data_IF_786252010242
#
_entry.id   IF_786252010242
#
_cell.length_a   1.000
_cell.length_b   1.000
_cell.length_c   1.000
_cell.angle_alpha   90.00
_cell.angle_beta   90.00
_cell.angle_gamma   90.00
#
_symmetry.space_group_name_H-M   'P 1'
#
loop_
_entity.id
_entity.type
_entity.pdbx_description
1 polymer ?
#
# COMPACT_ATOMS: atom_id res chain seq x y z
N UNK A 1 -18.72 11.60 11.43
CA UNK A 1 -17.96 12.18 12.64
C UNK A 1 -16.68 11.74 12.48
N UNK A 2 -16.15 10.77 11.76
CA UNK A 2 -14.58 10.30 11.73
C UNK A 2 -14.16 11.52 10.83
N UNK A 3 -14.89 11.88 9.55
CA UNK A 3 -14.45 12.51 8.95
C UNK A 3 -13.72 14.30 9.79
N UNK A 4 -15.02 14.33 10.46
CA UNK A 4 -14.87 15.67 10.88
C UNK A 4 -13.46 16.09 11.85
N UNK A 5 -13.48 15.16 12.59
CA UNK A 5 -12.50 14.59 13.26
C UNK A 5 -10.87 14.76 12.52
N UNK A 6 -11.01 14.12 11.77
CA UNK A 6 -9.35 13.94 10.25
C UNK A 6 -9.42 15.28 9.62
N UNK A 7 -10.37 16.15 9.53
CA UNK A 7 -10.31 17.29 8.53
C UNK A 7 -9.61 18.69 9.84
N UNK A 8 -10.12 18.09 11.37
CA UNK A 8 -9.90 19.23 12.12
C UNK A 8 -8.49 18.44 12.58
N UNK A 9 -8.12 17.36 12.65
CA UNK A 9 -6.50 16.99 13.28
C UNK A 9 -5.78 17.91 11.64
N UNK A 10 -6.06 17.53 10.21
CA UNK A 10 -5.18 18.03 9.00
C UNK A 10 -5.08 19.52 9.01
N UNK A 11 -6.15 20.40 9.54
CA UNK A 11 -6.40 21.64 10.04
C UNK A 11 -5.23 21.87 10.97
N UNK A 12 -4.93 21.37 12.31
CA UNK A 12 -4.01 21.36 13.46
C UNK A 12 -2.92 21.04 13.10
N UNK A 13 -2.86 20.14 11.70
CA UNK A 13 -1.13 19.71 11.39
C UNK A 13 -0.31 20.81 10.67
N UNK A 14 -1.11 21.82 9.48
CA UNK A 14 -0.63 22.81 8.85
C UNK A 14 -0.41 24.34 9.71
N UNK A 15 -0.56 24.03 11.15
CA UNK A 15 -0.17 25.07 11.73
C UNK A 15 1.02 24.98 12.80
N UNK A 16 2.12 23.50 12.11
CA UNK A 16 3.49 23.40 12.38
C UNK A 16 3.80 22.11 13.50
N UNK A 17 2.19 21.35 13.70
CA UNK A 17 2.41 20.27 14.68
C UNK A 17 2.41 19.14 13.83
N UNK A 18 3.17 18.11 14.47
CA UNK A 18 3.40 16.48 13.81
C UNK A 18 2.31 16.12 14.78
N UNK A 19 0.99 14.82 13.38
CA UNK A 19 0.35 14.42 14.55
C UNK A 19 0.55 13.02 13.90
N UNK A 20 0.50 11.94 14.71
CA UNK A 20 0.67 10.71 14.57
C UNK A 20 -0.52 9.86 15.16
N UNK A 21 -1.10 9.03 14.37
CA UNK A 21 -2.19 8.21 14.79
C UNK A 21 -2.30 6.50 14.21
N UNK A 22 -2.83 5.97 14.88
CA UNK A 22 -3.37 4.83 14.29
C UNK A 22 -4.85 4.72 13.68
N UNK A 23 -5.30 4.22 12.57
CA UNK A 23 -6.46 4.10 12.02
C UNK A 23 -6.85 2.64 11.64
N UNK A 24 -7.72 2.04 12.42
CA UNK A 24 -8.27 0.70 11.77
C UNK A 24 -9.21 1.15 10.41
N UNK A 25 -8.88 0.45 9.30
CA UNK A 25 -9.51 0.29 7.73
C UNK A 25 -10.10 2.18 8.11
N UNK A 26 -9.21 3.52 7.07
CA UNK A 26 -9.84 4.15 6.90
C UNK A 26 -10.26 3.92 5.57
N UNK A 27 -11.78 5.11 5.47
CA UNK A 27 -12.59 5.12 4.05
C UNK A 27 -11.59 5.78 3.24
N UNK A 28 -11.98 5.76 1.94
CA UNK A 28 -10.72 6.03 1.02
C UNK A 28 -11.12 7.71 1.21
N UNK A 29 -12.08 8.50 1.44
CA UNK A 29 -12.06 10.20 1.53
C UNK A 29 -11.53 10.71 2.81
N UNK A 30 -11.36 9.64 3.86
CA UNK A 30 -10.70 9.67 5.11
C UNK A 30 -8.88 9.23 4.57
N UNK A 31 -8.13 8.79 3.74
CA UNK A 31 -7.48 8.71 3.48
C UNK A 31 -6.65 9.61 2.52
N UNK A 32 -7.76 10.22 2.02
CA UNK A 32 -6.77 11.30 0.99
C UNK A 32 -6.37 11.84 2.09
N UNK A 33 -6.99 12.18 3.27
CA UNK A 33 -5.87 13.44 4.21
C UNK A 33 -4.30 13.26 4.64
N UNK A 34 -4.08 12.26 4.46
CA UNK A 34 -2.78 11.79 5.04
C UNK A 34 -1.28 11.94 3.98
N UNK A 35 -0.59 13.35 4.59
CA UNK A 35 0.83 12.96 3.97
C UNK A 35 1.85 12.11 4.05
N UNK A 36 1.88 11.68 4.99
CA UNK A 36 2.51 10.24 5.25
C UNK A 36 2.04 9.21 5.55
N UNK A 37 2.17 7.73 4.63
CA UNK A 37 1.97 6.39 5.79
C UNK A 37 2.91 5.66 6.22
N UNK A 38 2.79 5.27 7.60
CA UNK A 38 3.91 3.70 8.10
C UNK A 38 2.39 2.69 8.04
N UNK A 39 3.16 1.99 7.00
CA UNK A 39 2.01 0.37 7.00
C UNK A 39 2.92 -0.40 7.71
N UNK A 40 2.14 -1.07 8.58
CA UNK A 40 2.62 -2.54 9.08
C UNK A 40 1.88 -3.58 8.73
N UNK A 41 2.71 -4.56 9.09
CA UNK A 41 2.15 -6.14 8.83
C UNK A 41 3.08 -7.33 9.25
N UNK A 42 2.10 -8.06 10.43
CA UNK A 42 2.83 -8.81 11.39
C UNK A 42 3.80 -7.72 12.59
N UNK A 43 3.70 -7.06 12.21
CA UNK A 43 4.14 -6.18 13.42
C UNK A 43 6.07 -5.61 12.59
N UNK A 44 5.75 -5.97 11.23
CA UNK A 44 7.18 -5.42 10.56
C UNK A 44 6.68 -4.11 9.92
N UNK A 45 7.37 -3.15 9.38
CA UNK A 45 7.21 -2.07 8.50
C UNK A 45 6.97 -2.52 6.61
N UNK A 46 5.86 -2.83 6.33
CA UNK A 46 6.17 -2.76 5.02
C UNK A 46 6.34 -1.46 4.38
N UNK A 47 5.86 -0.57 4.68
CA UNK A 47 6.13 0.96 3.94
C UNK A 47 6.18 1.87 4.81
N UNK A 48 6.92 2.87 4.53
CA UNK A 48 7.25 4.18 4.95
C UNK A 48 7.34 5.16 4.29
N UNK A 49 6.57 6.35 3.64
CA UNK A 49 6.92 7.30 3.20
C UNK A 49 5.53 8.32 2.29
N UNK A 50 5.76 9.11 1.83
CA UNK A 50 4.40 9.92 1.05
C UNK A 50 3.41 9.09 1.08
N UNK A 51 2.45 9.58 1.02
CA UNK A 51 0.94 8.63 0.70
C UNK A 51 0.97 8.53 -1.34
N UNK A 52 1.41 9.66 -1.98
CA UNK A 52 1.92 9.54 -3.15
C UNK A 52 2.17 8.83 -4.01
N UNK A 53 3.44 8.58 -2.83
CA UNK A 53 4.72 7.58 -3.86
C UNK A 53 4.24 5.88 -3.16
N UNK A 54 3.09 5.48 -2.35
CA UNK A 54 2.95 4.48 -2.11
C UNK A 54 2.36 3.19 -3.06
N UNK A 55 1.96 3.73 -4.68
CA UNK A 55 1.47 2.69 -5.24
C UNK A 55 2.14 2.61 -6.20
N UNK A 56 3.60 3.61 -6.59
CA UNK A 56 4.49 2.93 -7.25
C UNK A 56 5.33 2.19 -6.55
N UNK A 57 5.96 2.26 -5.14
CA UNK A 57 6.61 1.31 -4.41
C UNK A 57 5.90 -0.18 -4.87
N UNK A 58 4.41 0.02 -4.73
CA UNK A 58 3.49 -1.44 -4.46
C UNK A 58 3.98 -2.29 -5.52
N UNK A 59 3.68 -1.12 -6.45
CA UNK A 59 4.14 -1.66 -8.10
C UNK A 59 5.13 -2.50 -8.54
N UNK A 60 6.21 -1.70 -7.27
CA UNK A 60 7.80 -1.92 -7.79
C UNK A 60 7.76 -3.64 -7.31
N UNK A 61 7.29 -4.31 -6.52
CA UNK A 61 7.22 -5.08 -5.66
C UNK A 61 6.41 -6.24 -6.28
N UNK A 62 5.45 -5.62 -7.60
CA UNK A 62 4.84 -6.45 -7.92
C UNK A 62 2.89 -6.58 -8.00
N UNK A 63 2.56 -5.79 -6.78
CA UNK A 63 1.22 -5.24 -6.91
C UNK A 63 0.82 -4.70 -8.10
N UNK A 64 -0.40 -4.48 -8.54
CA UNK A 64 -1.24 -3.90 -8.92
C UNK A 64 -2.09 -3.31 -8.66
N UNK A 65 -2.32 -1.78 -7.90
CA UNK A 65 -4.15 -1.29 -8.27
C UNK A 65 -4.60 -0.99 -9.55
N UNK A 66 -5.72 -1.58 -9.87
CA UNK A 66 -6.86 -1.21 -10.73
C UNK A 66 -7.48 0.44 -10.68
N UNK A 67 -7.38 1.30 -11.51
CA UNK A 67 -8.05 2.49 -11.44
C UNK A 67 -8.78 2.88 -11.26
N UNK A 68 -9.79 2.03 -10.67
CA UNK A 68 -11.27 2.02 -9.91
C UNK A 68 -11.28 1.28 -8.66
N UNK A 69 -10.30 0.86 -8.48
CA UNK A 69 -10.20 0.32 -7.13
C UNK A 69 -9.71 1.53 -5.48
N UNK A 70 -10.42 1.45 -4.83
CA UNK A 70 -10.33 1.86 -3.58
C UNK A 70 -9.08 1.53 -2.80
N UNK A 71 -7.88 2.71 -2.92
CA UNK A 71 -6.23 2.32 -2.69
C UNK A 71 -6.13 2.01 -1.22
N UNK A 72 -7.24 2.44 -0.65
CA UNK A 72 -6.80 2.36 1.13
C UNK A 72 -7.52 1.10 1.54
N UNK A 73 -8.55 0.32 0.82
CA UNK A 73 -8.57 -1.19 0.94
C UNK A 73 -7.60 -2.15 0.28
N UNK A 74 -7.23 -1.69 -1.18
CA UNK A 74 -6.47 -2.22 -1.71
C UNK A 74 -4.91 -2.79 -0.54
N UNK A 75 -4.85 -1.52 0.19
CA UNK A 75 -3.30 -1.78 0.43
C UNK A 75 -3.13 -2.12 2.00
N UNK A 76 -4.68 -1.95 2.64
CA UNK A 76 -5.19 -3.17 3.44
C UNK A 76 -4.52 -4.86 3.61
N UNK A 77 -5.58 -4.95 2.36
CA UNK A 77 -5.51 -6.26 1.72
C UNK A 77 -4.34 -7.09 1.21
N UNK A 78 -3.26 -6.06 0.88
CA UNK A 78 -1.95 -6.55 0.69
C UNK A 78 -1.11 -6.74 2.13
N UNK A 79 -1.20 -5.52 3.04
CA UNK A 79 -0.99 -5.65 4.25
C UNK A 79 -1.38 -6.77 4.86
N UNK A 80 -2.59 -7.47 5.10
CA UNK A 80 -3.59 -8.48 5.50
C UNK A 80 -2.81 -9.45 5.05
N UNK A 81 -2.37 -9.73 3.72
CA UNK A 81 -1.54 -10.68 2.90
C UNK A 81 -2.85 -11.67 2.41
N UNK A 82 -4.20 -10.79 1.84
CA UNK A 82 -5.32 -11.74 1.40
C UNK A 82 -5.01 -11.01 -0.12
N UNK A 83 -4.41 -10.42 -0.71
CA UNK A 83 -3.78 -10.35 -2.03
C UNK A 83 -2.35 -10.89 -2.06
N UNK A 84 -2.04 -11.90 -3.00
CA UNK A 84 -0.81 -12.17 -4.09
C UNK A 84 -0.59 -11.23 -4.47
N UNK A 85 0.83 -10.99 -5.13
CA UNK A 85 1.32 -10.94 -6.31
C UNK A 85 1.09 -11.61 -7.31
N UNK A 86 0.65 -11.22 -8.42
CA UNK A 86 0.57 -12.69 -9.68
C UNK A 86 2.29 -13.59 -9.46
N UNK A 87 2.09 -14.79 -9.85
CA UNK A 87 3.13 -15.64 -9.65
C UNK A 87 4.04 -15.17 -10.86
N UNK A 88 5.19 -14.92 -10.51
CA UNK A 88 6.15 -14.98 -11.47
C UNK A 88 6.42 -16.63 -12.27
N UNK A 89 5.51 -17.03 -13.28
CA UNK A 89 5.68 -17.95 -14.21
C UNK A 89 6.60 -18.32 -14.89
N UNK A 90 7.43 -18.39 -14.80
CA UNK A 90 8.81 -19.35 -15.47
C UNK A 90 9.17 -18.51 -17.19
N UNK A 91 10.62 -17.98 -16.64
CA UNK A 91 11.64 -17.84 -17.34
C UNK A 91 12.89 -18.61 -17.44
N UNK A 92 12.69 -20.59 -17.65
CA UNK A 92 13.98 -21.32 -17.25
C UNK A 92 13.40 -22.52 -17.51
N UNK A 93 12.88 -22.73 -18.36
CA UNK A 93 12.95 -24.10 -19.24
C UNK A 93 12.60 -24.22 -20.83
N UNK A 94 14.06 -23.85 -21.66
CA UNK A 94 14.43 -24.51 -23.25
C UNK A 94 16.30 -24.39 -22.80
N UNK A 95 17.00 -25.40 -21.88
CA UNK A 95 18.11 -25.36 -22.71
C UNK A 95 18.62 -26.41 -22.16
N UNK A 96 18.43 -27.91 -22.17
CA UNK A 96 18.87 -29.05 -21.77
C UNK A 96 18.14 -30.47 -22.22
N UNK A 97 18.24 -30.30 -24.25
CA UNK A 97 18.13 -31.56 -24.58
C UNK A 97 18.33 -31.80 -26.18
N UNK A 98 19.79 -31.39 -25.87
CA UNK A 98 20.62 -31.92 -27.51
C UNK A 98 21.57 -32.80 -27.70
N UNK A 99 21.60 -33.73 -26.87
CA UNK A 99 22.96 -34.83 -26.54
C UNK A 99 22.43 -36.16 -26.37
N UNK A 100 21.14 -36.28 -27.39
CA UNK A 100 21.42 -37.90 -27.09
C UNK A 100 20.31 -38.16 -27.90
N UNK A 101 20.66 -38.52 -29.45
CA UNK A 101 20.60 -39.19 -30.58
C UNK A 101 21.47 -39.27 -31.34
#
# INVERSE_FOLDING_TARGET
>A
MARSVMECLQKLSRTGRTIVFSIHQPRYAIFKLFDTLFLLSAGRCTYHGPTDSVLNFFSSVGFSCEEHNNLAEFLLDVTQGDRQPPSTQQQDNIAFNEENS
#
